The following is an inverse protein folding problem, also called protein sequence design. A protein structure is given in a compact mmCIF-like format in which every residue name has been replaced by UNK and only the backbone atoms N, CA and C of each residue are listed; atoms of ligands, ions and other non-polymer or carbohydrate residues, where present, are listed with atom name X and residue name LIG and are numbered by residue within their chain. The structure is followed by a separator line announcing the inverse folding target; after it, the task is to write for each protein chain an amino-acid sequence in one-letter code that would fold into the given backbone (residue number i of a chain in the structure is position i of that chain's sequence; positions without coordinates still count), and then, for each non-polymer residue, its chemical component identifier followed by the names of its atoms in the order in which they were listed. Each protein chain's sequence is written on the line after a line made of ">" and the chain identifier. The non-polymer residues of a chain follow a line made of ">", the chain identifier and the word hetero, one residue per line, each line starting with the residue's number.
data_IF_600507527453
#
_entry.id   IF_600507527453
#
_cell.length_a   1.000
_cell.length_b   1.000
_cell.length_c   1.000
_cell.angle_alpha   90.00
_cell.angle_beta   90.00
_cell.angle_gamma   90.00
#
_symmetry.space_group_name_H-M   'P 1'
#
loop_
_entity.id
_entity.type
_entity.pdbx_description
1 polymer ?
#
# COMPACT_ATOMS: atom_id res chain seq x y z
N UNK A 1 4.84 -10.66 18.45
CA UNK A 1 5.63 -11.59 17.55
C UNK A 1 6.70 -10.83 16.70
N UNK A 2 7.85 -10.70 17.26
CA UNK A 2 9.21 -10.10 16.26
C UNK A 2 9.43 -10.93 14.88
N UNK A 3 8.91 -10.23 13.62
CA UNK A 3 9.06 -10.27 12.97
C UNK A 3 10.72 -10.59 12.27
N UNK A 4 11.24 -11.18 11.92
CA UNK A 4 12.75 -11.37 12.33
C UNK A 4 13.21 -10.62 10.43
N UNK A 5 14.46 -9.69 10.66
CA UNK A 5 14.37 -8.50 9.83
C UNK A 5 14.74 -9.45 8.23
N UNK A 6 14.23 -9.32 7.43
CA UNK A 6 14.84 -10.27 6.05
C UNK A 6 15.72 -9.63 5.45
N UNK A 7 16.78 -10.61 5.59
CA UNK A 7 18.06 -10.14 5.15
C UNK A 7 18.14 -10.22 3.71
N UNK A 8 17.77 -8.69 3.52
CA UNK A 8 17.73 -8.08 1.98
C UNK A 8 18.81 -8.44 1.27
N UNK A 9 19.67 -8.96 1.39
CA UNK A 9 21.04 -8.93 0.74
C UNK A 9 21.80 -9.54 0.06
N UNK A 10 20.73 -11.33 0.49
CA UNK A 10 21.27 -13.11 0.39
C UNK A 10 20.02 -13.52 0.29
N UNK A 11 18.95 -13.11 0.16
CA UNK A 11 17.44 -13.28 -0.68
C UNK A 11 17.57 -13.85 -2.24
N UNK A 12 16.37 -14.95 -2.60
CA UNK A 12 16.28 -15.17 -3.89
C UNK A 12 15.55 -13.98 -4.37
N UNK A 13 14.79 -12.77 -3.28
CA UNK A 13 14.49 -11.92 -5.05
C UNK A 13 15.29 -11.14 -4.75
N UNK A 14 16.39 -11.23 -3.73
CA UNK A 14 17.60 -9.46 -4.19
C UNK A 14 18.16 -10.47 -5.10
N UNK A 15 18.37 -11.71 -5.35
CA UNK A 15 19.16 -11.79 -6.84
C UNK A 15 18.13 -11.52 -7.99
N UNK A 16 16.94 -11.68 -8.26
CA UNK A 16 16.20 -11.74 -8.70
C UNK A 16 15.65 -10.18 -9.13
N UNK A 17 16.08 -9.41 -7.96
CA UNK A 17 16.18 -8.00 -8.10
C UNK A 17 17.12 -7.29 -9.11
N UNK A 18 18.63 -7.91 -8.65
CA UNK A 18 19.81 -7.50 -9.32
C UNK A 18 19.49 -7.99 -10.93
N UNK A 19 19.53 -9.12 -11.14
CA UNK A 19 18.80 -10.09 -12.38
C UNK A 19 18.25 -8.65 -13.44
N UNK A 20 17.77 -7.85 -12.77
CA UNK A 20 16.52 -7.16 -13.52
C UNK A 20 15.30 -7.82 -13.86
N UNK A 21 14.24 -9.11 -13.04
CA UNK A 21 13.53 -9.83 -13.27
C UNK A 21 12.31 -9.17 -12.13
N UNK A 22 12.85 -7.96 -11.44
CA UNK A 22 11.50 -7.89 -10.72
C UNK A 22 10.80 -6.02 -10.86
N UNK A 23 9.73 -5.92 -11.23
CA UNK A 23 9.27 -4.15 -11.36
C UNK A 23 8.55 -3.64 -10.35
N UNK A 24 8.27 -4.34 -9.39
CA UNK A 24 7.64 -3.93 -8.06
C UNK A 24 7.64 -5.10 -7.03
N UNK A 25 7.49 -4.48 -5.92
CA UNK A 25 7.37 -5.24 -4.28
C UNK A 25 6.30 -4.56 -3.39
N UNK A 26 5.43 -5.73 -3.09
CA UNK A 26 3.82 -5.48 -2.05
C UNK A 26 4.57 -5.86 -0.33
N UNK A 27 3.78 -4.62 -0.16
CA UNK A 27 3.82 -4.98 1.57
C UNK A 27 4.91 -4.99 2.39
N UNK A 28 5.75 -3.84 1.34
CA UNK A 28 7.47 -4.25 2.36
C UNK A 28 7.04 -2.42 2.64
N UNK A 29 7.37 -2.68 4.53
CA UNK A 29 7.51 -1.53 5.10
C UNK A 29 8.85 -1.29 5.85
N UNK A 30 8.91 0.01 5.70
CA UNK A 30 10.28 0.70 6.55
C UNK A 30 10.95 1.70 5.43
N UNK A 31 11.25 2.78 5.39
CA UNK A 31 11.58 3.30 4.71
C UNK A 31 13.55 3.23 4.43
N UNK A 32 14.19 2.85 5.22
CA UNK A 32 15.67 2.02 5.10
C UNK A 32 15.33 1.10 4.23
N UNK A 33 14.27 -0.08 4.78
CA UNK A 33 14.40 -1.11 4.15
C UNK A 33 13.95 -1.00 2.62
N UNK A 34 12.94 -0.32 2.11
CA UNK A 34 12.71 0.55 1.41
C UNK A 34 14.11 0.94 0.20
N UNK A 35 14.08 1.85 1.20
CA UNK A 35 15.86 2.20 0.30
C UNK A 35 16.83 1.24 0.00
N UNK A 36 16.99 0.75 0.76
CA UNK A 36 18.05 -0.53 0.43
C UNK A 36 17.98 -1.71 -0.32
N UNK A 37 16.65 -1.72 -0.93
CA UNK A 37 16.08 -2.71 -2.06
C UNK A 37 16.15 -2.05 -3.08
N UNK A 38 15.58 -0.22 -3.39
CA UNK A 38 15.23 0.51 -3.91
C UNK A 38 17.11 0.70 -4.92
N UNK A 39 17.65 0.83 -3.70
CA UNK A 39 19.17 0.64 -4.18
C UNK A 39 19.83 -0.31 -5.18
N UNK A 40 19.28 -1.83 -4.61
CA UNK A 40 19.78 -2.99 -5.76
C UNK A 40 19.18 -2.86 -6.56
N UNK A 41 17.71 -2.33 -6.90
CA UNK A 41 17.60 -2.20 -8.55
C UNK A 41 18.44 -1.04 -8.92
N UNK A 42 18.43 -0.27 -8.87
CA UNK A 42 18.61 1.16 -9.63
C UNK A 42 20.58 1.10 -9.72
N UNK A 43 21.61 0.42 -8.74
CA UNK A 43 22.95 0.82 -8.26
C UNK A 43 23.19 -0.83 -8.93
N UNK A 44 22.68 -1.58 -8.13
CA UNK A 44 22.88 -2.94 -8.59
C UNK A 44 22.51 -3.89 -9.63
N UNK A 45 21.50 -3.36 -10.26
CA UNK A 45 20.98 -4.42 -11.43
C UNK A 45 21.06 -3.90 -12.81
N UNK A 46 21.61 -4.80 -13.70
CA UNK A 46 21.77 -4.46 -15.50
C UNK A 46 20.96 -3.31 -15.60
N UNK A 47 19.59 -3.28 -15.32
CA UNK A 47 18.85 -2.15 -15.95
C UNK A 47 18.64 -0.90 -15.28
N UNK A 48 19.16 -1.19 -14.40
CA UNK A 48 18.98 0.67 -13.32
C UNK A 48 17.60 1.15 -13.26
N UNK A 49 16.54 0.55 -13.24
CA UNK A 49 15.02 0.76 -13.51
C UNK A 49 14.37 0.77 -12.21
N UNK A 50 14.20 1.89 -11.26
CA UNK A 50 13.31 1.77 -9.80
C UNK A 50 12.26 0.72 -9.97
N UNK A 51 11.98 -0.20 -8.66
CA UNK A 51 11.16 -1.00 -8.71
C UNK A 51 9.70 0.23 -7.50
N UNK A 52 8.40 -0.56 -8.09
CA UNK A 52 7.36 0.24 -7.65
C UNK A 52 7.12 -0.30 -5.99
N UNK A 53 6.56 0.44 -5.16
CA UNK A 53 6.39 -0.07 -4.02
C UNK A 53 5.10 0.14 -3.81
N UNK A 54 4.18 -0.76 -3.62
CA UNK A 54 2.86 -1.03 -3.40
C UNK A 54 2.44 -1.46 -1.90
N UNK A 55 1.48 -1.34 -1.59
CA UNK A 55 0.14 -1.19 -0.51
C UNK A 55 -0.81 -0.98 -0.29
N UNK A 56 -2.16 -1.69 -0.24
CA UNK A 56 -3.37 -1.34 0.05
C UNK A 56 -3.65 -0.26 0.81
N UNK A 57 -3.22 0.15 2.07
CA UNK A 57 -3.85 1.50 2.55
C UNK A 57 -5.06 1.18 2.52
N UNK A 58 -5.38 0.51 2.49
CA UNK A 58 -7.28 0.63 2.53
C UNK A 58 -7.92 1.55 3.62
N UNK A 59 -7.23 1.73 4.82
CA UNK A 59 -8.03 2.64 6.27
C UNK A 59 -7.05 3.01 6.76
N UNK A 60 -6.13 3.69 6.41
CA UNK A 60 -4.73 3.82 6.88
C UNK A 60 -3.40 3.78 6.77
N UNK A 61 -2.70 4.10 7.23
CA UNK A 61 -0.81 3.42 7.17
C UNK A 61 -0.73 3.32 8.52
N UNK A 62 0.28 4.24 8.96
CA UNK A 62 0.38 4.36 10.52
C UNK A 62 -0.74 5.00 11.49
N UNK A 63 -1.59 5.88 11.04
CA UNK A 63 -3.05 6.03 11.56
C UNK A 63 -3.91 5.01 11.08
N UNK A 64 -4.66 4.38 12.46
CA UNK A 64 -5.25 3.45 11.57
C UNK A 64 -6.79 4.38 11.79
N UNK A 65 -7.78 4.65 10.64
CA UNK A 65 -9.01 5.21 10.58
C UNK A 65 -10.08 3.79 10.48
N UNK A 66 -11.40 4.23 10.57
CA UNK A 66 -12.60 3.26 10.11
C UNK A 66 -12.58 2.70 9.09
N UNK A 67 -12.83 1.19 8.89
CA UNK A 67 -13.09 0.69 7.29
C UNK A 67 -13.89 1.61 6.87
N UNK A 68 -13.55 1.56 5.18
CA UNK A 68 -14.27 2.18 4.44
C UNK A 68 -15.71 2.31 4.66
N UNK A 69 -16.46 1.43 5.05
CA UNK A 69 -17.92 1.29 5.08
C UNK A 69 -18.27 2.08 6.46
N UNK A 70 -17.72 2.02 7.47
CA UNK A 70 -18.04 2.63 8.82
C UNK A 70 -17.68 4.30 8.56
N UNK A 71 -16.29 4.72 7.75
CA UNK A 71 -16.41 5.99 7.45
C UNK A 71 -17.79 6.27 6.41
N UNK A 72 -17.96 5.71 5.57
CA UNK A 72 -19.21 6.04 4.63
C UNK A 72 -20.53 6.83 5.34
N UNK A 73 -20.62 5.64 6.51
CA UNK A 73 -21.52 5.94 7.56
C UNK A 73 -22.18 7.75 7.40
N UNK A 74 -20.69 8.26 7.90
CA UNK A 74 -20.43 9.95 8.49
C UNK A 74 -21.29 10.63 7.54
N UNK A 75 -21.59 10.35 6.08
CA UNK A 75 -21.70 11.25 5.16
C UNK A 75 -20.66 12.36 5.50
N UNK A 76 -19.57 12.60 5.65
CA UNK A 76 -18.70 13.69 5.92
C UNK A 76 -17.54 13.35 4.86
N UNK A 77 -17.66 13.80 3.94
CA UNK A 77 -17.05 13.37 2.56
C UNK A 77 -15.81 14.27 2.80
N UNK A 78 -15.54 15.51 3.55
CA UNK A 78 -14.76 16.12 4.19
C UNK A 78 -13.30 15.01 4.84
N UNK A 79 -13.81 14.56 5.85
CA UNK A 79 -13.57 13.46 6.90
C UNK A 79 -13.16 12.13 5.99
N UNK A 80 -13.62 11.61 5.09
CA UNK A 80 -13.25 11.22 4.15
C UNK A 80 -11.99 11.26 3.40
N UNK A 81 -12.04 12.79 2.72
CA UNK A 81 -10.76 13.36 1.54
C UNK A 81 -9.93 13.23 2.85
N UNK A 82 -9.58 13.93 4.20
CA UNK A 82 -8.75 13.78 5.14
C UNK A 82 -7.99 12.61 5.89
N UNK A 83 -8.98 11.32 6.05
CA UNK A 83 -8.18 10.49 6.13
C UNK A 83 -7.33 9.82 5.21
N UNK A 84 -7.83 9.77 3.81
CA UNK A 84 -7.19 9.49 2.74
C UNK A 84 -5.86 10.17 2.57
N UNK A 85 -5.84 11.43 2.64
CA UNK A 85 -4.62 12.93 2.57
C UNK A 85 -3.12 11.90 3.37
N UNK A 86 -4.25 11.79 5.32
CA UNK A 86 -3.18 11.58 5.94
C UNK A 86 -2.40 10.16 5.79
N UNK A 87 -3.13 9.31 5.25
CA UNK A 87 -3.07 8.06 4.39
C UNK A 87 -1.75 7.95 3.32
N UNK A 88 -1.75 8.95 3.04
CA UNK A 88 -0.76 9.60 1.45
C UNK A 88 0.32 10.13 2.51
N UNK A 89 0.72 10.77 3.31
CA UNK A 89 1.55 11.71 3.66
C UNK A 89 2.42 10.74 4.19
N UNK A 90 1.57 9.33 5.27
CA UNK A 90 1.84 8.35 6.10
C UNK A 90 2.89 7.73 5.14
N UNK A 91 2.42 6.98 4.37
CA UNK A 91 2.73 5.71 3.45
C UNK A 91 3.51 6.41 2.56
N UNK A 92 4.08 7.87 2.17
CA UNK A 92 4.85 8.09 0.79
C UNK A 92 6.34 8.31 1.71
N UNK A 93 5.92 8.66 3.11
CA UNK A 93 6.80 8.94 3.97
C UNK A 93 7.95 7.75 4.53
N UNK A 94 7.15 6.70 4.12
CA UNK A 94 8.04 5.69 4.20
C UNK A 94 8.71 5.09 2.91
N UNK A 95 8.58 5.60 1.53
CA UNK A 95 8.41 5.23 0.45
C UNK A 95 7.63 4.05 -0.54
N UNK A 96 6.01 4.08 0.31
CA UNK A 96 5.08 3.23 -0.78
C UNK A 96 4.99 4.60 -1.98
N UNK A 97 4.66 4.43 -3.29
CA UNK A 97 4.54 5.36 -4.37
C UNK A 97 3.53 4.61 -4.78
N UNK A 98 2.64 3.32 -4.52
CA UNK A 98 1.35 2.92 -5.43
C UNK A 98 0.52 2.76 -4.27
N UNK A 99 -0.67 2.94 -4.44
CA UNK A 99 -1.45 2.79 -2.55
C UNK A 99 -2.80 1.84 -4.04
N UNK A 100 -3.61 0.55 -3.12
CA UNK A 100 -4.35 -0.09 -4.01
C UNK A 100 -6.17 0.44 -3.68
N UNK A 101 -5.79 1.48 -2.66
CA UNK A 101 -6.72 2.00 -2.04
C UNK A 101 -7.38 3.28 -3.05
N UNK A 102 -8.62 3.87 -3.41
CA UNK A 102 -10.12 3.09 -2.52
C UNK A 102 -10.42 1.95 -3.44
N UNK A 103 -11.35 1.10 -3.03
CA UNK A 103 -11.71 0.11 -3.39
C UNK A 103 -13.25 1.23 -3.90
N UNK A 104 -13.80 0.83 -4.88
CA UNK A 104 -14.43 1.42 -5.94
C UNK A 104 -15.72 1.18 -6.35
N UNK A 105 -15.55 -0.06 -6.18
CA UNK A 105 -16.81 -1.31 -6.56
C UNK A 105 -18.17 -0.80 -5.25
N UNK A 106 -19.29 -0.60 -6.03
CA UNK A 106 -20.50 -0.68 -5.57
C UNK A 106 -21.07 -1.77 -4.56
N UNK A 107 -21.04 -1.88 -3.73
CA UNK A 107 -21.93 -2.76 -2.79
C UNK A 107 -23.44 -2.90 -2.77
N UNK A 108 -23.77 -4.17 -3.76
CA UNK A 108 -25.25 -4.67 -4.08
C UNK A 108 -25.78 -5.56 -3.24
N UNK A 109 -24.42 -6.12 -2.30
CA UNK A 109 -25.55 -7.39 -1.84
C UNK A 109 -24.57 -7.42 -0.37
N UNK A 110 -25.08 -7.63 0.87
CA UNK A 110 -24.20 -7.54 2.11
C UNK A 110 -23.10 -8.90 2.38
N UNK A 111 -23.91 -9.55 1.50
CA UNK A 111 -22.87 -11.21 1.67
C UNK A 111 -21.59 -11.03 0.87
N UNK A 112 -21.82 -10.11 0.18
CA UNK A 112 -20.00 -9.52 -0.70
C UNK A 112 -18.88 -10.10 0.27
N UNK A 113 -17.70 -10.80 0.02
CA UNK A 113 -16.66 -10.44 0.54
C UNK A 113 -15.78 -9.64 1.24
N UNK A 114 -16.20 -8.41 0.24
CA UNK A 114 -15.26 -7.28 0.39
C UNK A 114 -16.11 -6.31 0.83
N UNK A 115 -17.15 -6.70 1.30
CA UNK A 115 -18.45 -5.21 1.92
C UNK A 115 -17.71 -4.21 2.71
N UNK A 116 -17.02 -4.46 3.47
CA UNK A 116 -16.12 -3.76 4.89
C UNK A 116 -14.69 -2.69 3.67
N UNK A 117 -14.63 -3.12 2.57
CA UNK A 117 -13.30 -2.52 2.32
C UNK A 117 -14.11 -0.70 1.25
N UNK A 118 -15.28 -1.21 0.92
CA UNK A 118 -16.11 -0.32 -0.35
C UNK A 118 -16.80 0.92 0.80
N UNK A 119 -17.34 1.82 0.18
CA UNK A 119 -18.03 2.69 0.43
C UNK A 119 -19.91 2.72 0.74
N UNK A 120 -20.11 1.53 0.17
CA UNK A 120 -21.27 1.22 0.66
C UNK A 120 -22.05 0.76 -0.59
N UNK A 121 -23.49 1.02 -1.08
CA UNK A 121 -24.43 0.93 -2.10
C UNK A 121 -24.59 2.08 -2.64
N UNK A 122 -24.58 3.06 -2.40
CA UNK A 122 -24.67 4.68 -2.48
C UNK A 122 -23.59 5.50 -3.59
N UNK A 123 -23.44 5.25 -5.05
CA UNK A 123 -22.36 5.45 -6.13
C UNK A 123 -22.09 6.75 -5.58
N UNK A 124 -22.63 7.98 -4.50
CA UNK A 124 -22.47 9.51 -4.05
C UNK A 124 -21.10 9.11 -3.30
N UNK A 125 -20.65 8.18 -2.61
CA UNK A 125 -19.95 8.11 -1.60
C UNK A 125 -18.70 7.17 -2.08
#
# INVERSE_FOLDING_TARGET
>A
MRLRPVRTKSSNVAKRIRAGEVGGLFNLKGVERIRDVQKQAVEESRLGIPLLFGMDVIHGYETVFPIPLGLSCTWDMKAVEESARIAAIESSADGICWTFSPMVDICRDARWGRVSEGNGEDPFL
#
